data_IF_905878209149
#
_entry.id   IF_905878209149
#
_cell.length_a   1.000
_cell.length_b   1.000
_cell.length_c   1.000
_cell.angle_alpha   90.00
_cell.angle_beta   90.00
_cell.angle_gamma   90.00
#
_symmetry.space_group_name_H-M   'P 1'
#
loop_
_entity.id
_entity.type
_entity.pdbx_description
1 polymer ?
#
# COMPACT_ATOMS: atom_id res chain seq x y z
N UNK A 1 17.57 44.27 0.60
CA UNK A 1 16.76 43.79 -0.34
C UNK A 1 16.71 42.05 0.29
N UNK A 2 15.28 41.52 1.35
CA UNK A 2 15.50 40.55 1.83
C UNK A 2 15.13 39.37 1.01
N UNK A 3 15.76 38.17 1.20
CA UNK A 3 15.00 37.25 0.41
C UNK A 3 14.49 36.33 1.44
N UNK A 4 13.04 36.45 1.19
CA UNK A 4 11.89 35.68 1.82
C UNK A 4 12.25 34.63 1.04
N UNK A 5 12.91 33.43 2.02
CA UNK A 5 12.39 32.22 1.88
C UNK A 5 10.76 31.74 2.04
N UNK A 6 10.08 31.57 0.89
CA UNK A 6 9.10 30.59 1.24
C UNK A 6 9.27 29.47 1.54
N UNK A 7 8.40 29.34 2.99
CA UNK A 7 8.18 28.12 3.91
C UNK A 7 7.06 27.64 2.81
N UNK A 8 7.37 26.85 1.99
CA UNK A 8 6.61 25.70 1.69
C UNK A 8 5.32 25.47 2.40
N UNK A 9 4.08 25.60 1.85
CA UNK A 9 2.73 25.35 3.24
C UNK A 9 2.66 24.00 3.20
N UNK A 10 3.30 23.67 4.34
CA UNK A 10 4.10 22.39 5.33
C UNK A 10 2.56 21.69 5.40
N UNK A 11 1.70 21.91 5.43
CA UNK A 11 0.58 20.88 5.43
C UNK A 11 -0.91 20.85 4.86
N UNK A 12 -0.61 21.41 2.68
CA UNK A 12 -1.51 21.28 2.09
C UNK A 12 -1.69 19.83 1.86
N UNK A 13 -3.11 19.64 1.64
CA UNK A 13 -3.23 18.08 1.23
C UNK A 13 -2.75 17.34 0.06
N UNK A 14 -2.23 15.96 0.07
CA UNK A 14 -1.55 15.63 -0.15
C UNK A 14 -2.40 15.37 -1.56
N UNK A 15 -1.36 16.24 -3.27
CA UNK A 15 -2.71 16.61 -4.63
C UNK A 15 -2.48 15.02 -5.16
N UNK A 16 -4.23 14.33 -4.76
CA UNK A 16 -4.19 13.31 -5.75
C UNK A 16 -4.52 14.00 -7.13
N UNK A 17 -3.71 13.01 -7.84
CA UNK A 17 -3.68 13.02 -9.74
C UNK A 17 -4.95 12.35 -9.98
N UNK A 18 -5.69 13.35 -10.85
CA UNK A 18 -6.98 12.81 -11.51
C UNK A 18 -7.02 11.18 -12.22
N UNK A 19 -7.48 10.19 -11.84
CA UNK A 19 -7.25 8.55 -12.01
C UNK A 19 -6.79 8.23 -11.35
N UNK A 20 -5.86 8.54 -10.51
CA UNK A 20 -4.61 7.38 -9.74
C UNK A 20 -5.66 7.33 -8.44
N UNK A 21 -5.03 6.28 -7.75
CA UNK A 21 -5.10 5.81 -6.72
C UNK A 21 -4.94 6.67 -5.58
N UNK A 22 -5.69 6.93 -4.31
CA UNK A 22 -5.17 8.13 -2.84
C UNK A 22 -4.27 7.39 -2.19
N UNK A 23 -4.48 6.13 -2.34
CA UNK A 23 -3.83 4.94 -1.29
C UNK A 23 -3.50 3.61 -2.26
N UNK A 24 -1.76 3.16 -2.26
CA UNK A 24 -1.36 2.24 -2.55
C UNK A 24 -0.62 1.24 -1.26
N UNK A 25 -1.47 0.34 -1.10
CA UNK A 25 -1.81 -0.67 -0.01
C UNK A 25 -0.66 -1.46 -0.56
N UNK A 26 0.75 -1.59 -0.24
CA UNK A 26 1.71 -2.98 -0.27
C UNK A 26 1.80 -4.11 -0.27
N UNK A 27 1.73 -5.32 -0.18
CA UNK A 27 1.96 -6.31 0.74
C UNK A 27 2.92 -7.23 0.42
N UNK A 28 4.26 -7.08 0.49
CA UNK A 28 5.30 -8.25 0.35
C UNK A 28 5.06 -9.56 0.44
N UNK A 29 5.42 -9.93 0.01
CA UNK A 29 5.01 -11.48 0.07
C UNK A 29 6.18 -12.52 -0.58
N UNK A 30 6.64 -13.83 0.21
CA UNK A 30 7.57 -14.59 0.02
C UNK A 30 7.33 -16.23 0.16
N UNK A 31 6.80 -17.13 -0.93
CA UNK A 31 5.92 -18.46 -0.31
C UNK A 31 5.32 -18.01 0.52
N UNK A 32 4.00 -17.36 0.23
CA UNK A 32 2.93 -17.60 1.20
C UNK A 32 1.25 -18.12 0.39
N UNK A 33 1.53 -19.07 -0.67
CA UNK A 33 0.36 -19.66 -1.22
C UNK A 33 -0.83 -19.91 -0.47
N UNK A 34 -0.77 -20.44 0.85
CA UNK A 34 -1.53 -20.49 1.72
C UNK A 34 -2.72 -19.61 2.40
N UNK A 35 -1.89 -18.38 2.64
CA UNK A 35 -2.67 -17.07 3.17
C UNK A 35 -3.03 -16.09 2.20
N UNK A 36 -1.97 -15.82 1.03
CA UNK A 36 -2.28 -14.71 0.18
C UNK A 36 -3.95 -14.47 -0.06
N UNK A 37 -4.11 -15.75 -1.01
CA UNK A 37 -5.41 -15.37 -1.61
C UNK A 37 -6.72 -14.67 -0.65
N UNK A 38 -6.79 -15.28 0.95
CA UNK A 38 -7.87 -14.80 1.80
C UNK A 38 -7.13 -13.62 2.26
N UNK A 39 -5.92 -12.98 2.26
CA UNK A 39 -5.68 -12.02 2.89
C UNK A 39 -5.67 -10.74 1.98
N UNK A 40 -5.67 -10.97 0.31
CA UNK A 40 -5.60 -10.29 -0.61
C UNK A 40 -7.29 -9.68 -0.46
N UNK A 41 -8.43 -10.50 -0.99
CA UNK A 41 -10.11 -10.57 -1.07
C UNK A 41 -10.34 -10.06 0.43
N UNK A 42 -9.56 -10.32 2.14
CA UNK A 42 -10.32 -9.43 2.73
C UNK A 42 -9.81 -8.03 2.63
N UNK A 43 -8.63 -8.10 2.42
CA UNK A 43 -8.26 -6.65 2.37
C UNK A 43 -8.90 -5.62 1.06
N UNK A 44 -9.02 -6.58 0.20
CA UNK A 44 -9.61 -5.53 -0.78
C UNK A 44 -11.06 -5.46 -0.84
N UNK A 45 -11.91 -6.36 0.21
CA UNK A 45 -13.13 -6.10 0.45
C UNK A 45 -13.14 -5.02 1.37
N UNK A 46 -12.28 -4.85 2.80
CA UNK A 46 -12.64 -3.78 3.64
C UNK A 46 -11.86 -2.67 3.01
N UNK A 47 -11.12 -2.34 1.77
CA UNK A 47 -10.66 -1.40 1.61
C UNK A 47 -12.50 -0.64 0.43
N UNK A 48 -13.00 -1.70 -0.27
CA UNK A 48 -14.09 -1.44 -1.12
C UNK A 48 -15.35 -1.19 -0.06
N UNK A 49 -15.45 -1.72 1.07
CA UNK A 49 -16.59 -1.16 2.02
C UNK A 49 -16.25 -0.21 3.03
N UNK A 50 -15.30 0.18 3.47
CA UNK A 50 -14.78 1.35 4.25
C UNK A 50 -13.68 2.29 4.18
N UNK A 51 -13.10 2.27 2.73
CA UNK A 51 -12.08 3.19 2.57
C UNK A 51 -12.72 4.35 1.73
N UNK A 52 -12.86 5.68 2.32
CA UNK A 52 -13.40 6.40 1.53
C UNK A 52 -12.79 7.37 0.31
N UNK A 53 -11.57 6.35 0.16
CA UNK A 53 -10.57 7.21 -1.01
C UNK A 53 -10.30 6.11 -1.88
N UNK A 54 -10.13 6.16 -3.27
CA UNK A 54 -9.52 5.42 -4.26
C UNK A 54 -8.23 4.65 -3.81
N UNK A 55 -8.45 3.01 -3.75
CA UNK A 55 -7.21 2.38 -3.23
C UNK A 55 -7.05 1.44 -3.72
N UNK A 56 -5.20 1.17 -4.71
CA UNK A 56 -4.89 0.18 -5.19
C UNK A 56 -3.98 -0.97 -3.85
N UNK A 57 -4.35 -2.39 -3.77
CA UNK A 57 -3.87 -3.03 -3.43
C UNK A 57 -2.31 -3.90 -4.16
N UNK A 58 -1.46 -3.30 -3.68
CA UNK A 58 -0.28 -4.11 -4.80
C UNK A 58 0.20 -5.55 -3.93
N UNK A 59 0.28 -6.49 -4.44
CA UNK A 59 1.02 -7.29 -3.97
C UNK A 59 2.40 -7.38 -4.91
N UNK A 60 3.22 -7.34 -3.64
CA UNK A 60 4.88 -7.30 -3.86
C UNK A 60 5.34 -8.48 -4.01
N UNK A 61 5.48 -9.56 -4.77
CA UNK A 61 6.56 -10.72 -5.19
C UNK A 61 7.64 -10.78 -5.31
N UNK A 62 8.35 -11.02 -3.50
CA UNK A 62 9.85 -11.38 -3.18
C UNK A 62 10.48 -12.23 -3.64
N UNK A 63 10.39 -12.62 -4.65
CA UNK A 63 11.23 -13.91 -6.14
C UNK A 63 10.65 -15.65 -4.91
N UNK A 64 9.43 -15.45 -4.82
CA UNK A 64 8.64 -16.25 -4.64
C UNK A 64 8.97 -17.85 -5.25
N UNK A 65 8.81 -19.26 -5.16
CA UNK A 65 9.50 -20.21 -5.73
C UNK A 65 8.14 -21.48 -5.48
N UNK A 66 7.14 -20.89 -5.05
CA UNK A 66 5.91 -21.85 -4.90
C UNK A 66 4.55 -21.04 -5.55
N UNK A 67 3.42 -21.22 -5.39
CA UNK A 67 1.84 -20.59 -5.99
C UNK A 67 1.76 -19.67 -5.86
N UNK A 68 3.15 -18.45 -5.13
CA UNK A 68 2.36 -17.72 -4.40
C UNK A 68 2.20 -16.50 -5.84
N UNK A 69 3.03 -16.45 -6.31
CA UNK A 69 3.05 -15.50 -8.00
C UNK A 69 1.76 -15.72 -8.56
N UNK A 70 1.57 -17.25 -8.85
CA UNK A 70 0.45 -17.44 -9.71
C UNK A 70 -0.56 -17.39 -9.28
N UNK A 71 -0.99 -17.30 -7.95
CA UNK A 71 -2.21 -16.41 -7.28
C UNK A 71 -2.71 -15.61 -7.30
N UNK A 72 -1.30 -14.32 -6.65
CA UNK A 72 -1.17 -13.10 -6.87
C UNK A 72 -1.95 -12.76 -8.53
N UNK A 73 -1.11 -12.92 -9.41
CA UNK A 73 -1.85 -12.71 -11.25
C UNK A 73 -2.79 -13.08 -11.27
N UNK A 74 -3.54 -14.25 -10.64
CA UNK A 74 -5.00 -14.60 -10.98
C UNK A 74 -5.79 -13.36 -10.13
N UNK A 75 -5.24 -13.55 -8.64
CA UNK A 75 -5.90 -11.92 -8.26
C UNK A 75 -6.47 -11.10 -8.93
N UNK A 76 -5.22 -10.23 -9.71
CA UNK A 76 -4.98 -9.47 -9.76
C UNK A 76 -5.94 -8.87 -11.54
N UNK A 77 -6.21 -10.32 -11.45
CA UNK A 77 -6.95 -10.46 -12.97
C UNK A 77 -8.46 -10.94 -12.28
N UNK A 78 -8.65 -10.82 -11.68
CA UNK A 78 -10.11 -10.88 -10.67
C UNK A 78 -10.64 -10.07 -9.88
N UNK A 79 -10.04 -9.36 -9.37
CA UNK A 79 -10.17 -8.04 -8.79
C UNK A 79 -9.49 -6.50 -9.31
N UNK A 80 -10.82 -6.03 -9.53
CA UNK A 80 -10.32 -4.44 -9.70
C UNK A 80 -9.68 -4.13 -8.35
N UNK A 81 -8.57 -3.00 -9.32
CA UNK A 81 -7.57 -2.43 -7.86
C UNK A 81 -6.77 -3.16 -7.27
N UNK A 82 -6.28 -4.14 -7.65
CA UNK A 82 -5.33 -4.99 -7.24
C UNK A 82 -4.20 -5.40 -8.38
N UNK A 83 -3.00 -5.51 -7.79
CA UNK A 83 -1.60 -4.96 -9.13
C UNK A 83 -0.94 -6.00 -8.46
N UNK A 84 -0.11 -6.38 -8.95
CA UNK A 84 1.34 -7.77 -8.71
C UNK A 84 2.78 -6.98 -9.59
N UNK A 85 3.57 -6.78 -8.46
CA UNK A 85 5.44 -6.74 -8.85
C UNK A 85 5.93 -7.73 -7.95
N UNK A 86 6.62 -8.12 -9.30
CA UNK A 86 7.52 -9.86 -9.06
C UNK A 86 8.89 -8.98 -8.89
N UNK A 87 10.07 -9.75 -8.56
CA UNK A 87 10.96 -9.71 -8.21
C UNK A 87 11.43 -11.00 -7.96
N UNK A 88 13.08 -10.81 -9.44
CA UNK A 88 13.37 -12.15 -9.64
C UNK A 88 14.74 -12.51 -8.63
N UNK A 89 14.72 -11.23 -7.48
CA UNK A 89 15.87 -11.61 -6.58
C UNK A 89 15.16 -11.19 -5.48
N UNK A 90 15.72 -11.86 -4.35
CA UNK A 90 14.68 -11.46 -3.06
C UNK A 90 15.40 -10.36 -2.04
N UNK A 91 14.61 -9.71 -1.50
CA UNK A 91 14.93 -8.23 -0.73
C UNK A 91 13.64 -8.19 -0.09
N UNK A 92 12.91 -7.58 1.22
CA UNK A 92 11.55 -7.34 1.14
C UNK A 92 11.77 -6.17 1.23
N UNK A 93 12.60 -5.39 1.63
CA UNK A 93 12.85 -3.98 1.33
C UNK A 93 13.09 -3.71 -0.48
N UNK A 94 13.41 -4.14 -1.28
CA UNK A 94 13.93 -4.08 -2.48
C UNK A 94 12.78 -4.61 -3.16
N UNK A 95 11.68 -5.27 -2.52
CA UNK A 95 10.26 -5.45 -3.13
C UNK A 95 9.10 -4.01 -2.99
N UNK A 96 9.83 -4.04 -1.48
CA UNK A 96 8.37 -2.89 -0.77
C UNK A 96 9.28 -1.52 -1.78
N UNK A 97 10.75 -1.05 -2.06
CA UNK A 97 11.46 0.01 -2.79
C UNK A 97 10.79 -0.14 -4.44
N UNK A 98 10.83 -1.00 -4.80
CA UNK A 98 10.41 -1.28 -6.53
C UNK A 98 8.95 -0.78 -6.30
N UNK A 99 7.80 -1.40 -5.83
CA UNK A 99 6.41 -0.85 -5.88
C UNK A 99 6.25 0.22 -5.84
N UNK A 100 7.20 1.09 -4.35
CA UNK A 100 6.71 2.35 -3.68
C UNK A 100 7.18 3.41 -4.96
N UNK A 101 8.36 3.23 -5.92
CA UNK A 101 8.57 3.95 -7.28
C UNK A 101 7.87 4.08 -7.99
N UNK A 102 7.35 2.66 -8.37
CA UNK A 102 6.53 2.30 -9.69
C UNK A 102 5.51 3.05 -9.35
N UNK A 103 4.65 3.18 -7.88
CA UNK A 103 3.49 3.70 -7.75
C UNK A 103 2.95 5.38 -8.02
N UNK A 104 1.74 5.35 -8.12
CA UNK A 104 1.80 7.21 -8.73
C UNK A 104 0.19 7.51 -7.56
N UNK A 105 0.72 6.73 -6.40
CA UNK A 105 -0.63 7.19 -5.25
C UNK A 105 -0.14 8.15 -4.30
N UNK A 106 -0.84 9.16 -4.24
CA UNK A 106 -0.48 10.08 -3.09
C UNK A 106 0.13 9.36 -2.15
N UNK A 107 -0.15 8.38 -1.30
CA UNK A 107 -0.25 7.81 -0.01
C UNK A 107 0.38 6.45 -0.29
N UNK A 108 1.41 5.87 0.21
CA UNK A 108 2.11 5.26 0.10
C UNK A 108 2.02 4.11 1.68
N UNK A 109 1.68 2.76 1.54
CA UNK A 109 1.66 2.34 2.97
C UNK A 109 2.16 0.46 2.63
N UNK A 110 2.35 -0.06 3.64
CA UNK A 110 2.57 -1.23 3.49
C UNK A 110 2.00 -2.31 4.69
N UNK A 111 2.14 -3.70 4.64
CA UNK A 111 1.27 -4.46 5.72
C UNK A 111 1.52 -5.64 5.40
N UNK A 112 1.87 -6.64 6.50
CA UNK A 112 2.37 -8.00 6.76
C UNK A 112 1.39 -9.18 5.68
N UNK A 113 1.16 -9.59 5.13
CA UNK A 113 0.71 -11.04 4.24
C UNK A 113 -0.68 -11.33 5.55
N UNK A 114 0.05 -11.87 7.14
CA UNK A 114 -0.67 -12.51 8.14
C UNK A 114 -1.94 -11.29 8.13
N UNK A 115 -2.07 -10.15 7.91
CA UNK A 115 -2.55 -9.27 8.67
C UNK A 115 -2.75 -8.76 10.13
N UNK A 116 -1.41 -9.80 11.12
CA UNK A 116 -1.33 -9.53 12.15
C UNK A 116 -2.05 -7.89 12.43
N UNK A 117 -2.31 -6.65 12.16
CA UNK A 117 -2.69 -5.57 12.17
C UNK A 117 -3.93 -5.27 11.80
N UNK A 118 -4.77 -5.04 12.68
CA UNK A 118 -6.06 -5.15 12.34
C UNK A 118 -6.57 -4.05 11.08
N UNK A 119 -7.01 -4.26 10.22
CA UNK A 119 -7.64 -3.06 9.10
C UNK A 119 -8.40 -1.93 9.46
N UNK A 120 -9.14 -2.18 10.79
CA UNK A 120 -9.81 -0.77 11.17
C UNK A 120 -8.88 -0.05 11.41
N UNK A 121 -7.75 -0.42 12.22
CA UNK A 121 -6.86 1.07 12.09
C UNK A 121 -5.92 1.53 10.51
N UNK A 122 -6.45 1.23 9.62
CA UNK A 122 -5.57 1.72 8.62
C UNK A 122 -6.14 3.22 8.28
N UNK A 123 -7.29 3.33 8.51
CA UNK A 123 -7.88 4.69 7.87
C UNK A 123 -7.40 5.61 9.31
N UNK A 124 -7.23 5.34 10.12
CA UNK A 124 -7.08 6.31 11.47
C UNK A 124 -5.27 6.71 10.68
N UNK A 125 -4.48 5.50 10.86
CA UNK A 125 -3.13 5.47 10.20
C UNK A 125 -2.84 6.66 9.02
N UNK A 126 -4.05 6.40 8.35
CA UNK A 126 -3.58 7.01 6.40
C UNK A 126 -4.09 8.76 6.41
N UNK A 127 -5.60 8.84 7.32
CA UNK A 127 -5.81 10.09 7.15
C UNK A 127 -5.00 11.28 7.49
N UNK A 128 -3.93 11.20 8.67
CA UNK A 128 -3.54 12.28 8.69
C UNK A 128 -2.02 12.45 7.81
N UNK A 129 -1.59 11.40 6.65
CA UNK A 129 -1.00 11.87 5.45
C UNK A 129 -1.85 12.39 4.55
N UNK A 130 -3.17 11.82 4.41
CA UNK A 130 -4.14 12.17 2.96
C UNK A 130 -4.47 13.75 3.40
N UNK A 131 -4.42 13.98 4.40
CA UNK A 131 -5.43 15.56 5.09
C UNK A 131 -3.65 16.81 5.11
N UNK A 132 -2.71 15.70 4.88
CA UNK A 132 -1.54 16.73 5.06
C UNK A 132 -0.72 17.40 6.28
N UNK A 133 -1.56 16.18 7.24
CA UNK A 133 -1.02 17.06 8.58
C UNK A 133 -0.08 16.40 8.94
N UNK A 134 0.67 15.36 8.69
CA UNK A 134 1.45 14.44 8.85
C UNK A 134 2.69 13.98 7.18
N UNK A 135 3.49 13.69 7.03
CA UNK A 135 4.75 13.23 6.25
C UNK A 135 4.51 12.09 6.30
N UNK A 136 4.87 11.43 7.87
CA UNK A 136 4.94 9.84 8.02
C UNK A 136 4.24 9.37 9.62
N UNK A 137 3.32 8.53 8.98
CA UNK A 137 2.62 7.77 9.65
C UNK A 137 2.67 5.93 10.48
N UNK A 138 3.53 5.44 12.05
CA UNK A 138 3.62 4.67 12.11
C UNK A 138 2.67 3.89 13.21
N UNK A 139 1.87 2.92 12.76
CA UNK A 139 1.18 2.12 13.51
C UNK A 139 1.96 0.85 14.63
N UNK A 140 1.22 1.23 15.57
CA UNK A 140 1.97 0.20 16.86
C UNK A 140 0.75 -0.71 17.37
N UNK A 141 1.19 -1.57 17.84
CA UNK A 141 0.38 -2.95 18.47
C UNK A 141 0.55 -2.78 19.77
N UNK A 142 1.50 -2.07 20.19
CA UNK A 142 1.81 -2.09 21.67
C UNK A 142 0.68 -1.06 22.73
N UNK A 143 0.20 -1.53 23.75
CA UNK A 143 -0.47 -0.66 24.77
C UNK A 143 0.54 -0.53 25.80
#
# INVERSE_FOLDING_TARGET
METTTREADVHAPVPARPGAPVLDLVIPVYDEERTLERTVRRTRAYLDAHFPYPARLTVADNASTDGTLAIARRLAHELDGVAVVHLDAKGRGRALHTAWLGSDAAVLAYMDVDLSTDLGALLPLVAPLVSGHSHLAIGTRLR
#
